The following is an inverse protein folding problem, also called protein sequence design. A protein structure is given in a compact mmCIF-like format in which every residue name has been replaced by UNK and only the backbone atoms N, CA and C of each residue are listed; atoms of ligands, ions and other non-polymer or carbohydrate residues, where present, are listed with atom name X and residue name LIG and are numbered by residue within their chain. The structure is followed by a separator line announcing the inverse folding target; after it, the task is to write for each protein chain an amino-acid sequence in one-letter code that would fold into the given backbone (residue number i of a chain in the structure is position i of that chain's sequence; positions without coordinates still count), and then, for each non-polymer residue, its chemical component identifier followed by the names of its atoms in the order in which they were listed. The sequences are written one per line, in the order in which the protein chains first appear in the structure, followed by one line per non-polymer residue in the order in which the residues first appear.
data_IF_315258576050
#
_entry.id   IF_315258576050
#
_cell.length_a   1.000
_cell.length_b   1.000
_cell.length_c   1.000
_cell.angle_alpha   90.00
_cell.angle_beta   90.00
_cell.angle_gamma   90.00
#
_symmetry.space_group_name_H-M   'P 1'
#
loop_
_entity.id
_entity.type
_entity.pdbx_description
1 polymer ?
#
# COMPACT_ATOMS: atom_id res chain seq x y z
N UNK A 1 9.93 -0.76 13.91
CA UNK A 1 10.38 -0.68 12.49
C UNK A 1 9.40 -1.60 11.65
N UNK A 2 8.74 -1.16 10.58
CA UNK A 2 7.36 -2.04 9.94
C UNK A 2 7.84 -3.33 9.77
N UNK A 3 6.55 -4.11 10.20
CA UNK A 3 6.48 -5.41 10.37
C UNK A 3 6.21 -6.23 8.96
N UNK A 4 5.73 -7.50 8.47
CA UNK A 4 6.01 -8.21 7.23
C UNK A 4 4.64 -7.25 6.32
N UNK A 5 3.87 -7.24 7.35
CA UNK A 5 2.45 -6.43 6.92
C UNK A 5 1.96 -5.31 6.42
N UNK A 6 3.39 -4.60 6.38
CA UNK A 6 3.50 -3.02 5.96
C UNK A 6 4.20 -2.90 4.92
N UNK A 7 5.16 -4.24 4.60
CA UNK A 7 5.62 -3.98 3.56
C UNK A 7 5.24 -4.97 2.29
N UNK A 8 4.39 -5.98 2.42
CA UNK A 8 3.80 -6.67 1.79
C UNK A 8 3.35 -5.39 0.51
N UNK A 9 2.03 -5.17 1.22
CA UNK A 9 1.16 -4.16 -0.26
C UNK A 9 2.16 -3.03 -1.48
N UNK A 10 2.87 -2.73 -1.09
CA UNK A 10 4.33 -1.66 -1.26
C UNK A 10 4.80 -2.65 -2.38
N UNK A 11 5.36 -4.17 -2.12
CA UNK A 11 6.26 -5.10 -2.69
C UNK A 11 5.41 -5.72 -3.54
N UNK A 12 3.71 -5.79 -3.66
CA UNK A 12 2.51 -6.07 -4.69
C UNK A 12 2.67 -5.18 -5.74
N UNK A 13 2.45 -3.98 -5.25
CA UNK A 13 2.45 -2.65 -6.39
C UNK A 13 4.00 -2.64 -7.24
N UNK A 14 5.05 -2.56 -6.25
CA UNK A 14 6.34 -2.82 -7.43
C UNK A 14 6.53 -4.08 -8.09
N UNK A 15 5.53 -5.41 -7.94
CA UNK A 15 5.48 -6.19 -8.60
C UNK A 15 4.00 -6.19 -9.81
N UNK A 16 3.46 -4.67 -9.87
CA UNK A 16 2.68 -4.44 -11.12
C UNK A 16 3.82 -3.54 -12.21
N UNK A 17 4.75 -2.95 -12.08
CA UNK A 17 5.52 -2.01 -12.83
C UNK A 17 5.26 -2.59 -14.07
N UNK A 18 5.83 -3.86 -14.37
CA UNK A 18 5.79 -4.37 -15.85
C UNK A 18 4.48 -4.55 -16.23
N UNK A 19 3.49 -5.03 -15.76
CA UNK A 19 1.83 -4.52 -15.88
C UNK A 19 1.41 -3.37 -16.48
N UNK A 20 1.65 -2.54 -15.25
CA UNK A 20 1.43 -1.23 -15.96
C UNK A 20 2.44 -0.54 -16.94
N UNK A 21 3.51 -0.64 -16.97
CA UNK A 21 4.40 -0.57 -18.37
C UNK A 21 3.79 -1.24 -19.83
N UNK A 22 4.12 -2.31 -19.74
CA UNK A 22 3.14 -3.02 -20.98
C UNK A 22 1.90 -2.44 -21.69
N UNK A 23 0.88 -1.68 -20.49
CA UNK A 23 -0.19 -1.17 -20.88
C UNK A 23 -0.24 0.34 -21.33
N UNK A 24 1.05 1.02 -21.11
CA UNK A 24 1.48 2.53 -20.94
C UNK A 24 1.98 2.10 -22.01
N UNK A 25 2.79 1.28 -22.73
CA UNK A 25 3.32 1.07 -23.80
C UNK A 25 1.85 0.65 -24.99
N UNK A 26 1.34 0.22 -24.96
CA UNK A 26 -0.24 -0.07 -26.00
C UNK A 26 -0.64 0.83 -26.11
N UNK A 27 -0.77 2.13 -24.76
CA UNK A 27 -2.05 3.52 -25.20
C UNK A 27 -1.21 4.71 -25.27
N UNK A 28 0.05 4.60 -24.67
CA UNK A 28 0.69 5.90 -24.80
C UNK A 28 0.67 6.78 -26.32
N UNK A 29 0.13 8.08 -26.02
CA UNK A 29 -0.05 8.79 -27.50
C UNK A 29 1.23 9.62 -27.47
N UNK A 30 2.24 10.34 -27.04
CA UNK A 30 3.21 10.54 -26.33
C UNK A 30 5.10 10.11 -26.08
N UNK A 31 5.96 9.98 -26.21
CA UNK A 31 6.63 9.47 -25.42
C UNK A 31 6.96 8.06 -25.54
N UNK A 32 7.29 7.39 -24.41
CA UNK A 32 7.33 6.30 -23.98
C UNK A 32 7.32 6.04 -22.73
N UNK A 33 6.50 6.48 -21.95
CA UNK A 33 6.00 6.55 -20.70
C UNK A 33 6.26 5.37 -19.76
N UNK A 34 7.27 5.16 -18.95
CA UNK A 34 7.25 3.76 -18.10
C UNK A 34 7.14 4.30 -16.95
N UNK A 35 6.61 3.49 -15.82
CA UNK A 35 6.64 3.79 -13.86
C UNK A 35 7.73 2.87 -13.56
N UNK A 36 8.60 3.24 -12.40
CA UNK A 36 9.51 2.44 -11.58
C UNK A 36 8.86 2.56 -10.05
N UNK A 37 9.25 1.41 -9.58
CA UNK A 37 8.85 1.25 -7.73
C UNK A 37 9.91 1.78 -6.61
N UNK A 38 9.55 2.90 -6.38
CA UNK A 38 10.40 3.10 -4.94
C UNK A 38 9.56 2.84 -3.51
N UNK A 39 10.43 2.50 -2.75
CA UNK A 39 10.05 2.79 -1.30
C UNK A 39 10.77 3.64 -0.50
N UNK A 40 9.55 3.96 0.07
CA UNK A 40 9.81 4.96 0.93
C UNK A 40 10.31 6.42 0.66
N UNK A 41 10.04 6.89 -0.34
CA UNK A 41 10.68 7.97 -0.84
C UNK A 41 9.92 9.34 -0.43
N UNK A 42 10.46 10.67 -0.11
CA UNK A 42 10.29 11.47 0.63
C UNK A 42 9.03 12.43 -0.48
N UNK A 43 8.06 12.36 -0.40
CA UNK A 43 7.14 13.29 -0.82
C UNK A 43 6.99 14.64 -0.01
N UNK A 44 7.63 15.69 -0.66
CA UNK A 44 7.98 17.11 -0.52
C UNK A 44 6.12 17.64 -0.49
N UNK A 45 5.36 18.15 0.60
CA UNK A 45 5.10 18.99 0.19
C UNK A 45 5.20 20.46 -0.24
N UNK A 46 4.33 21.32 -0.81
CA UNK A 46 4.09 22.85 -1.48
C UNK A 46 4.88 23.72 -0.09
N UNK A 47 5.42 24.94 -0.35
CA UNK A 47 6.02 25.37 0.64
C UNK A 47 4.64 26.39 0.95
N UNK A 48 4.20 26.38 2.17
CA UNK A 48 3.43 27.13 2.30
C UNK A 48 1.83 26.13 3.18
N UNK A 49 2.11 24.93 2.73
CA UNK A 49 1.01 24.03 3.15
C UNK A 49 1.65 23.00 4.71
N UNK A 50 2.21 23.69 5.70
CA UNK A 50 2.47 23.58 6.74
C UNK A 50 1.18 23.04 7.63
N UNK A 51 1.43 21.37 7.27
CA UNK A 51 -0.04 20.12 7.83
C UNK A 51 0.83 20.18 9.54
N UNK A 52 0.11 20.65 10.14
CA UNK A 52 -0.05 20.63 11.76
C UNK A 52 -0.38 19.10 11.95
N UNK A 53 0.61 17.67 12.26
CA UNK A 53 -0.17 16.82 12.64
C UNK A 53 -0.68 16.72 14.01
N UNK A 54 -1.86 16.59 14.31
CA UNK A 54 -2.37 16.28 15.30
C UNK A 54 -1.83 15.75 16.79
N UNK A 55 -1.33 14.12 15.95
CA UNK A 55 -0.42 13.27 17.15
C UNK A 55 0.91 14.13 18.12
N UNK A 56 1.42 14.56 16.88
CA UNK A 56 2.95 15.39 17.34
C UNK A 56 3.05 16.81 17.06
N UNK A 57 2.07 17.64 16.64
CA UNK A 57 2.11 19.38 17.02
C UNK A 57 3.00 19.56 15.99
N UNK A 58 3.93 18.68 15.16
CA UNK A 58 5.07 18.89 14.39
C UNK A 58 4.33 19.40 12.88
N UNK A 59 4.66 20.68 12.15
CA UNK A 59 4.21 21.17 10.99
C UNK A 59 5.16 20.26 9.92
N UNK A 60 4.66 19.18 9.74
CA UNK A 60 5.17 18.63 8.08
C UNK A 60 5.33 19.01 6.99
N UNK A 61 6.60 19.00 6.39
CA UNK A 61 6.68 19.56 5.19
C UNK A 61 6.72 18.32 3.95
N UNK A 62 7.21 17.18 4.76
CA UNK A 62 7.01 16.05 3.59
C UNK A 62 6.01 14.47 4.73
N UNK A 63 6.39 13.52 3.16
CA UNK A 63 5.63 11.77 3.87
C UNK A 63 6.68 11.24 3.40
N UNK A 64 6.32 9.95 4.01
CA UNK A 64 7.24 8.57 3.49
C UNK A 64 6.21 7.70 3.15
N UNK A 65 5.76 7.48 1.68
CA UNK A 65 4.34 6.66 1.90
C UNK A 65 5.13 5.53 1.81
N UNK A 66 4.66 4.32 2.09
CA UNK A 66 5.04 2.66 2.22
C UNK A 66 5.07 2.31 0.94
N UNK A 67 4.54 2.63 -0.37
CA UNK A 67 5.60 2.63 -1.20
C UNK A 67 4.95 3.85 -3.02
N UNK A 68 5.30 3.83 -3.57
CA UNK A 68 5.44 4.75 -4.83
C UNK A 68 5.89 4.51 -6.11
N UNK A 69 5.10 5.19 -7.22
CA UNK A 69 5.41 4.89 -8.75
C UNK A 69 5.68 6.33 -9.51
N UNK A 70 6.72 6.54 -9.82
CA UNK A 70 7.81 7.29 -10.39
C UNK A 70 7.25 7.32 -11.95
N UNK A 71 6.88 8.43 -12.42
CA UNK A 71 6.92 7.94 -14.07
C UNK A 71 8.10 8.80 -14.88
N UNK A 72 8.77 8.05 -15.72
CA UNK A 72 9.60 8.45 -16.22
C UNK A 72 9.31 8.45 -18.12
N UNK A 73 9.40 8.98 -18.86
CA UNK A 73 9.61 9.21 -20.24
C UNK A 73 10.84 8.79 -21.07
N UNK A 74 10.91 8.11 -21.83
CA UNK A 74 12.17 7.31 -22.89
C UNK A 74 11.33 8.53 -24.25
N UNK A 75 12.79 8.85 -25.03
CA UNK A 75 12.57 9.40 -26.26
C UNK A 75 13.16 8.64 -27.48
N UNK A 76 12.54 8.71 -28.47
CA UNK A 76 12.68 7.42 -29.97
C UNK A 76 14.00 7.91 -30.20
N UNK A 77 14.87 9.47 -30.23
CA UNK A 77 16.33 9.64 -29.93
C UNK A 77 17.07 9.66 -29.19
N UNK A 78 16.57 9.00 -27.71
CA UNK A 78 17.85 8.60 -27.01
C UNK A 78 16.90 7.35 -25.76
N UNK A 79 17.02 6.20 -26.58
CA UNK A 79 16.19 5.36 -25.53
C UNK A 79 17.07 4.95 -24.64
N UNK A 80 18.44 5.45 -24.08
CA UNK A 80 19.40 5.00 -22.86
C UNK A 80 18.93 5.85 -21.68
N UNK A 81 18.64 7.35 -21.80
CA UNK A 81 18.28 7.98 -20.66
C UNK A 81 16.82 8.24 -20.72
N UNK A 82 16.38 8.11 -19.63
CA UNK A 82 15.10 8.73 -19.05
C UNK A 82 14.80 9.46 -18.60
N UNK A 83 13.85 10.64 -18.89
CA UNK A 83 14.03 12.02 -18.43
C UNK A 83 12.60 11.68 -17.23
N UNK A 84 12.83 12.30 -16.14
CA UNK A 84 11.83 11.90 -14.78
C UNK A 84 10.74 13.60 -15.55
N UNK A 85 9.29 12.92 -15.28
CA UNK A 85 8.26 13.54 -15.41
C UNK A 85 8.03 14.53 -14.21
N UNK A 86 8.59 14.76 -13.19
CA UNK A 86 8.56 14.87 -12.00
C UNK A 86 9.49 14.77 -10.79
N UNK A 87 9.92 15.67 -9.94
CA UNK A 87 10.77 15.09 -8.71
C UNK A 87 9.44 14.30 -7.89
N UNK A 88 8.43 14.01 -7.65
CA UNK A 88 7.21 13.71 -7.28
C UNK A 88 6.73 12.05 -8.09
N UNK A 89 6.48 11.33 -7.48
CA UNK A 89 5.44 10.21 -7.46
C UNK A 89 4.55 10.61 -8.80
N UNK A 90 3.29 10.17 -9.26
CA UNK A 90 2.55 9.66 -9.54
C UNK A 90 1.28 9.87 -8.82
N UNK A 91 1.67 8.04 -8.33
CA UNK A 91 0.73 7.21 -7.45
C UNK A 91 1.65 6.86 -6.31
N UNK A 92 0.59 7.23 -5.04
CA UNK A 92 1.47 6.56 -3.72
C UNK A 92 0.96 5.55 -2.98
N UNK A 93 1.14 4.72 -2.08
CA UNK A 93 0.74 4.06 -1.22
C UNK A 93 0.92 4.48 0.44
N UNK A 94 -0.24 3.82 1.09
CA UNK A 94 -0.28 3.53 2.22
C UNK A 94 -0.37 2.88 2.93
N UNK A 95 -0.28 2.39 3.96
CA UNK A 95 -0.93 1.03 4.56
C UNK A 95 -1.23 1.43 6.13
N UNK A 96 -2.43 0.72 5.75
CA UNK A 96 -3.26 1.18 7.20
C UNK A 96 -3.65 0.02 8.67
N UNK A 97 -2.34 -0.53 9.31
CA UNK A 97 -1.85 -1.60 9.80
C UNK A 97 -1.70 -1.25 11.46
N UNK A 98 -1.08 0.06 11.65
CA UNK A 98 -0.54 0.52 13.11
C UNK A 98 -1.42 1.70 12.88
N UNK A 99 -1.42 2.79 11.88
CA UNK A 99 -2.29 3.92 11.69
C UNK A 99 -3.60 3.49 12.02
N UNK A 100 -4.13 4.72 11.83
CA UNK A 100 -6.15 4.85 11.55
C UNK A 100 -6.17 4.94 10.56
N UNK A 101 -6.97 4.57 10.20
CA UNK A 101 -7.78 4.48 8.25
C UNK A 101 -7.90 6.26 8.17
N UNK A 102 -8.48 7.16 8.81
CA UNK A 102 -8.53 8.38 9.49
C UNK A 102 -7.46 8.96 8.96
N UNK A 103 -6.33 9.25 9.13
CA UNK A 103 -4.97 9.33 9.31
C UNK A 103 -4.58 9.33 8.06
N UNK A 104 -4.59 7.98 7.44
CA UNK A 104 -4.59 7.95 5.79
C UNK A 104 -4.99 8.18 5.10
N UNK A 105 -6.37 9.04 5.33
CA UNK A 105 -7.00 9.59 4.67
C UNK A 105 -6.74 10.72 4.52
N UNK A 106 -6.24 11.47 5.49
CA UNK A 106 -6.25 12.84 5.87
C UNK A 106 -4.85 13.35 4.85
N UNK A 107 -3.59 11.67 5.08
CA UNK A 107 -2.23 12.12 4.29
C UNK A 107 -2.68 11.86 2.82
N UNK A 108 -3.75 10.65 2.49
CA UNK A 108 -4.21 11.08 1.01
C UNK A 108 -4.85 12.56 0.36
N UNK A 109 -5.90 13.41 1.52
CA UNK A 109 -5.67 14.17 0.77
C UNK A 109 -4.81 15.35 0.89
N UNK A 110 -3.45 15.11 2.14
CA UNK A 110 -2.04 16.31 1.20
C UNK A 110 -2.25 15.52 0.22
N UNK A 111 -1.47 14.36 0.32
CA UNK A 111 -0.42 14.09 -0.93
C UNK A 111 -1.72 14.52 -2.22
N UNK A 112 -2.83 14.34 -2.46
CA UNK A 112 -3.65 14.91 -3.75
C UNK A 112 -4.10 16.21 -3.77
N UNK A 113 -3.87 17.50 -2.40
CA UNK A 113 -3.91 18.71 -2.83
C UNK A 113 -2.79 19.50 -2.35
N UNK A 114 -1.61 19.35 -1.96
CA UNK A 114 -0.45 19.55 -1.74
C UNK A 114 0.94 19.93 -2.07
N UNK A 115 0.72 18.69 -3.38
CA UNK A 115 1.82 18.24 -4.27
C UNK A 115 2.06 18.87 -5.60
N UNK A 116 1.80 20.07 -5.51
CA UNK A 116 1.95 20.90 -6.78
C UNK A 116 1.00 20.00 -7.71
N UNK A 117 -0.04 19.20 -7.41
CA UNK A 117 -0.93 18.72 -8.08
C UNK A 117 -0.25 17.25 -8.58
N UNK A 118 1.44 17.10 -8.52
CA UNK A 118 1.91 15.95 -9.14
C UNK A 118 1.27 14.66 -8.77
N UNK A 119 0.62 14.43 -7.74
CA UNK A 119 0.46 12.95 -7.62
C UNK A 119 -1.32 12.73 -7.81
N UNK A 120 -1.52 11.67 -8.59
CA UNK A 120 -2.88 11.95 -9.39
C UNK A 120 -3.96 10.46 -8.69
N UNK A 121 -2.82 10.16 -7.77
CA UNK A 121 -3.78 8.48 -7.27
C UNK A 121 -3.08 8.36 -5.93
N UNK A 122 -3.96 8.05 -4.78
CA UNK A 122 -3.53 7.45 -3.62
C UNK A 122 -4.04 6.06 -3.14
N UNK A 123 -2.83 4.52 -3.51
CA UNK A 123 -3.79 3.49 -3.24
C UNK A 123 -3.96 3.48 -1.66
N UNK A 124 -4.86 3.08 -0.83
CA UNK A 124 -4.93 2.76 0.67
C UNK A 124 -5.10 1.19 1.03
N UNK A 125 -4.13 1.08 1.34
CA UNK A 125 -4.45 -0.89 2.37
C UNK A 125 -4.60 -0.92 3.73
N UNK A 126 -6.27 -0.83 3.66
CA UNK A 126 -6.48 -0.55 5.56
C UNK A 126 -6.44 -2.39 5.85
N UNK A 127 -5.94 -2.70 6.53
CA UNK A 127 -5.52 -4.06 7.03
C UNK A 127 -5.74 -3.85 9.15
N UNK A 128 -6.34 -4.70 9.42
CA UNK A 128 -6.43 -5.13 11.11
C UNK A 128 -7.13 -6.16 10.99
N UNK A 129 -6.58 -6.63 12.82
CA UNK A 129 -6.92 -7.58 13.52
C UNK A 129 -8.32 -7.16 14.51
N UNK A 130 -9.32 -8.14 14.39
CA UNK A 130 -10.64 -7.63 14.87
C UNK A 130 -10.06 -7.55 17.04
N UNK A 131 -9.18 -8.35 17.39
CA UNK A 131 -8.77 -9.03 18.25
C UNK A 131 -7.29 -9.19 18.01
N UNK A 132 -6.39 -7.83 18.20
CA UNK A 132 -5.27 -7.59 18.28
C UNK A 132 -4.37 -8.38 19.42
N UNK A 133 -4.74 -8.44 20.55
CA UNK A 133 -4.09 -8.73 21.62
C UNK A 133 -4.08 -10.31 20.97
N UNK A 134 -5.06 -11.29 20.64
CA UNK A 134 -5.24 -12.33 20.51
C UNK A 134 -4.41 -12.96 18.71
N UNK A 135 -4.31 -12.31 18.10
CA UNK A 135 -4.73 -11.91 16.25
C UNK A 135 -5.55 -13.19 15.65
N UNK A 136 -6.60 -12.77 16.21
CA UNK A 136 -7.89 -13.13 16.02
C UNK A 136 -8.68 -12.26 14.70
N UNK A 137 -9.92 -12.83 13.70
CA UNK A 137 -10.60 -11.80 12.78
C UNK A 137 -9.65 -11.18 12.09
N UNK A 138 -8.56 -11.59 10.94
CA UNK A 138 -8.11 -10.63 10.05
C UNK A 138 -9.18 -9.82 9.27
N UNK A 139 -9.07 -8.55 8.64
CA UNK A 139 -9.71 -7.64 7.68
C UNK A 139 -8.40 -7.36 6.59
N UNK A 140 -8.30 -7.39 5.49
CA UNK A 140 -7.53 -6.46 4.73
C UNK A 140 -8.29 -5.97 3.38
N UNK A 141 -8.30 -4.94 3.27
CA UNK A 141 -9.32 -4.07 2.06
C UNK A 141 -7.93 -2.97 1.33
N UNK A 142 -8.65 -3.05 0.00
CA UNK A 142 -7.48 -1.88 -0.49
C UNK A 142 -8.08 -1.13 -1.73
N UNK A 143 -8.39 -0.01 -2.03
CA UNK A 143 -8.40 0.78 -2.91
C UNK A 143 -8.22 1.93 -3.49
N UNK A 144 -8.61 2.63 -4.03
CA UNK A 144 -7.30 4.11 -5.28
C UNK A 144 -8.50 5.33 -4.85
N UNK A 145 -7.68 5.92 -4.11
CA UNK A 145 -8.31 7.39 -4.07
C UNK A 145 -7.31 8.54 -5.04
N UNK A 146 -8.86 9.59 -5.07
CA UNK A 146 -8.08 10.68 -5.82
C UNK A 146 -9.14 11.86 -5.91
N UNK A 147 -8.69 13.06 -6.44
CA UNK A 147 -9.40 14.00 -5.89
C UNK A 147 -10.57 13.95 -6.80
N UNK A 148 -12.20 14.35 -6.59
CA UNK A 148 -13.30 14.42 -7.14
C UNK A 148 -13.35 15.14 -8.46
N UNK A 149 -13.93 15.14 -9.14
CA UNK A 149 -13.81 15.54 -10.53
C UNK A 149 -14.29 17.17 -10.70
N UNK A 150 -13.97 18.24 -10.88
CA UNK A 150 -14.52 19.56 -10.68
C UNK A 150 -15.46 20.16 -11.71
N UNK A 151 -14.74 19.16 -12.77
CA UNK A 151 -15.89 19.43 -14.13
C UNK A 151 -14.82 20.60 -15.15
N UNK A 152 -13.61 20.70 -14.48
CA UNK A 152 -12.77 22.09 -15.52
C UNK A 152 -11.99 21.04 -16.08
N UNK A 153 -11.64 20.52 -17.20
CA UNK A 153 -10.40 20.24 -17.83
C UNK A 153 -8.98 20.48 -17.18
N UNK A 154 -9.00 21.83 -17.01
CA UNK A 154 -7.41 21.87 -16.52
C UNK A 154 -7.13 21.36 -15.41
N UNK A 155 -7.98 21.64 -14.71
CA UNK A 155 -7.93 20.84 -13.44
C UNK A 155 -8.02 19.16 -13.07
N UNK A 156 -8.83 18.63 -13.79
CA UNK A 156 -9.28 17.18 -14.11
C UNK A 156 -8.09 16.47 -15.15
N UNK A 157 -7.80 17.14 -15.70
CA UNK A 157 -6.54 16.41 -16.66
C UNK A 157 -5.42 17.49 -17.09
N UNK A 158 -4.71 17.78 -16.10
CA UNK A 158 -3.31 18.16 -15.98
C UNK A 158 -2.80 17.72 -17.19
N UNK A 159 -1.69 18.76 -17.66
CA UNK A 159 -1.11 18.39 -18.87
C UNK A 159 0.57 18.38 -18.70
N UNK A 160 1.03 17.39 -19.31
CA UNK A 160 2.86 16.91 -19.04
C UNK A 160 3.51 17.95 -20.47
N UNK A 161 4.24 18.01 -20.13
CA UNK A 161 5.31 18.44 -21.40
C UNK A 161 5.33 17.44 -22.90
N UNK A 162 5.26 17.76 -24.15
CA UNK A 162 5.29 17.03 -25.04
C UNK A 162 6.95 16.58 -25.61
N UNK A 163 6.82 15.08 -25.01
CA UNK A 163 8.08 14.09 -25.02
C UNK A 163 8.50 13.70 -26.40
N UNK A 164 7.61 14.14 -27.63
CA UNK A 164 7.91 13.69 -29.04
C UNK A 164 8.95 15.10 -29.87
N UNK A 165 8.89 15.89 -28.76
CA UNK A 165 9.96 17.08 -29.40
C UNK A 165 9.10 17.68 -30.88
N UNK A 166 9.50 17.41 -31.99
CA UNK A 166 8.89 17.94 -33.31
C UNK A 166 8.12 16.35 -33.93
N UNK A 167 8.07 15.70 -33.71
CA UNK A 167 7.81 14.24 -33.92
C UNK A 167 6.24 13.98 -34.20
N UNK A 168 5.40 13.52 -34.90
CA UNK A 168 3.52 13.72 -34.57
C UNK A 168 3.13 12.58 -33.81
N UNK A 169 1.77 12.99 -33.09
CA UNK A 169 1.47 11.71 -32.34
C UNK A 169 0.68 10.75 -32.44
N UNK A 170 0.94 9.51 -32.62
CA UNK A 170 0.17 8.41 -32.93
C UNK A 170 -1.60 9.12 -32.39
N UNK A 171 -2.05 9.42 -33.01
CA UNK A 171 -3.41 9.81 -32.80
C UNK A 171 -4.51 8.65 -32.97
N UNK A 172 -4.85 7.74 -31.99
CA UNK A 172 -6.26 6.93 -32.47
C UNK A 172 -7.28 7.40 -33.08
N UNK A 173 -8.48 6.82 -33.34
CA UNK A 173 -9.17 7.32 -33.94
C UNK A 173 -10.33 7.55 -33.32
N UNK A 174 -10.59 6.72 -32.16
CA UNK A 174 -11.66 6.93 -30.89
C UNK A 174 -10.88 7.60 -30.01
N UNK A 175 -10.84 9.38 -29.65
CA UNK A 175 -10.90 9.81 -28.55
C UNK A 175 -11.75 10.84 -28.10
N UNK A 176 -12.32 10.57 -27.10
CA UNK A 176 -13.30 11.57 -26.16
C UNK A 176 -12.98 13.00 -26.64
N UNK A 177 -13.99 13.86 -26.19
CA UNK A 177 -13.70 15.40 -26.00
C UNK A 177 -13.30 15.58 -24.69
N UNK A 178 -12.68 16.01 -24.07
CA UNK A 178 -12.60 15.92 -22.36
C UNK A 178 -13.15 16.97 -21.85
N UNK A 179 -14.27 17.81 -21.88
CA UNK A 179 -14.94 18.56 -21.30
C UNK A 179 -16.86 17.82 -21.08
N UNK A 180 -16.75 16.78 -22.38
CA UNK A 180 -17.92 15.55 -22.55
C UNK A 180 -17.54 14.23 -21.33
N UNK A 181 -16.04 13.80 -21.10
CA UNK A 181 -15.53 13.03 -20.54
C UNK A 181 -15.69 13.73 -18.89
N UNK A 182 -15.24 15.15 -18.67
CA UNK A 182 -15.16 15.62 -17.15
C UNK A 182 -16.43 15.96 -16.75
N UNK A 183 -17.45 16.13 -17.69
CA UNK A 183 -18.99 15.90 -17.12
C UNK A 183 -19.25 14.15 -16.83
N UNK A 184 -19.09 13.36 -17.66
CA UNK A 184 -18.87 11.96 -17.63
C UNK A 184 -18.71 11.18 -15.95
N UNK A 185 -17.58 11.84 -16.05
CA UNK A 185 -16.86 11.44 -14.45
C UNK A 185 -17.75 11.53 -13.60
N UNK A 186 -18.33 13.19 -14.03
CA UNK A 186 -19.40 13.51 -12.82
C UNK A 186 -20.50 12.43 -12.84
N UNK A 187 -21.12 12.14 -13.93
CA UNK A 187 -22.08 11.78 -13.85
C UNK A 187 -21.81 10.43 -13.16
N UNK A 188 -20.82 9.29 -13.70
CA UNK A 188 -20.71 8.30 -13.52
C UNK A 188 -21.17 8.34 -11.92
N UNK A 189 -21.00 9.04 -10.91
CA UNK A 189 -21.10 9.29 -9.42
C UNK A 189 -22.81 8.88 -9.24
N UNK A 190 -23.50 9.38 -10.17
CA UNK A 190 -25.00 9.70 -10.13
C UNK A 190 -25.69 8.33 -10.85
N UNK A 191 -25.07 7.29 -10.92
CA UNK A 191 -25.93 6.24 -11.30
C UNK A 191 -26.26 5.13 -10.53
N UNK A 192 -27.04 4.59 -10.02
CA UNK A 192 -27.60 3.84 -8.94
C UNK A 192 -27.00 2.92 -8.32
N UNK A 193 -25.32 1.88 -8.79
CA UNK A 193 -24.77 1.36 -8.42
C UNK A 193 -23.95 0.90 -7.73
N UNK A 194 -23.19 2.00 -7.68
CA UNK A 194 -22.15 2.36 -6.02
C UNK A 194 -22.20 3.93 -6.35
N UNK A 195 -22.58 4.88 -5.12
CA UNK A 195 -21.79 6.27 -4.74
C UNK A 195 -20.90 5.95 -4.54
N UNK A 196 -19.62 6.99 -4.79
CA UNK A 196 -18.39 6.82 -4.52
C UNK A 196 -17.86 7.55 -3.18
N UNK A 197 -17.28 6.78 -2.22
CA UNK A 197 -16.93 6.83 -1.17
C UNK A 197 -16.55 8.40 -0.91
N UNK A 198 -16.80 9.44 -0.27
CA UNK A 198 -16.56 10.93 0.03
C UNK A 198 -15.68 11.09 1.13
N UNK A 199 -14.55 11.21 1.55
CA UNK A 199 -13.33 11.45 2.80
C UNK A 199 -13.29 13.10 2.40
N UNK A 200 -13.82 13.68 3.64
CA UNK A 200 -12.95 15.71 3.80
C UNK A 200 -12.37 15.51 4.46
N UNK A 201 -11.13 16.59 4.62
CA UNK A 201 -10.41 16.38 5.40
C UNK A 201 -10.51 16.68 6.82
N UNK A 202 -10.27 16.18 8.01
CA UNK A 202 -10.51 16.47 9.78
C UNK A 202 -9.73 17.93 9.56
N UNK A 203 -9.14 18.51 8.95
CA UNK A 203 -8.13 19.57 8.86
C UNK A 203 -8.30 20.90 7.70
N UNK A 204 -9.38 21.56 8.02
CA UNK A 204 -10.19 22.65 7.27
C UNK A 204 -8.99 24.06 7.95
N UNK A 205 -8.43 24.54 7.46
CA UNK A 205 -8.05 26.35 7.87
C UNK A 205 -8.92 26.62 7.86
N UNK A 206 -9.24 27.70 8.94
CA UNK A 206 -10.29 28.70 9.40
C UNK A 206 -10.52 29.56 7.73
N UNK A 207 -11.58 29.26 7.06
CA UNK A 207 -11.67 30.31 6.27
C UNK A 207 -11.84 29.38 4.50
N UNK A 208 -10.87 28.39 4.66
CA UNK A 208 -10.99 27.32 3.23
C UNK A 208 -12.34 26.47 3.25
N UNK A 209 -12.54 26.05 1.81
CA UNK A 209 -13.51 25.24 1.67
C UNK A 209 -13.01 23.46 2.28
N UNK A 210 -14.04 23.12 2.53
CA UNK A 210 -13.29 21.50 3.00
C UNK A 210 -13.02 20.71 1.56
N UNK A 211 -11.53 20.31 1.53
CA UNK A 211 -11.07 19.47 0.47
C UNK A 211 -11.49 17.90 1.02
N UNK A 212 -11.66 17.49 -0.44
CA UNK A 212 -12.40 16.26 -0.32
C UNK A 212 -11.60 15.33 -0.85
N UNK A 213 -11.48 14.08 -0.99
CA UNK A 213 -10.91 12.57 -2.05
C UNK A 213 -12.49 11.89 -2.12
N UNK A 214 -12.08 11.37 -3.08
CA UNK A 214 -13.10 10.10 -3.12
C UNK A 214 -12.42 8.82 -3.43
N UNK A 215 -13.37 7.57 -3.12
CA UNK A 215 -12.96 6.33 -3.61
C UNK A 215 -13.42 5.85 -4.81
N UNK A 216 -12.67 5.89 -5.35
CA UNK A 216 -13.11 5.57 -7.67
C UNK A 216 -12.77 4.19 -7.26
N UNK A 217 -12.11 2.93 -7.17
CA UNK A 217 -12.21 1.91 -7.13
C UNK A 217 -13.33 1.39 -5.82
N UNK A 218 -14.07 1.73 -5.30
CA UNK A 218 -14.35 1.16 -4.08
C UNK A 218 -13.44 0.72 -3.52
N UNK A 219 -14.32 -0.03 -2.16
CA UNK A 219 -12.90 -1.23 -1.26
C UNK A 219 -12.97 -2.62 -1.70
N UNK A 220 -11.99 -3.32 -2.54
CA UNK A 220 -11.58 -4.41 -2.63
C UNK A 220 -11.07 -5.12 -1.29
N UNK A 221 -11.75 -6.03 -1.38
CA UNK A 221 -11.63 -7.25 0.22
C UNK A 221 -10.16 -8.13 -0.35
N UNK A 222 -9.50 -8.27 0.31
CA UNK A 222 -8.39 -8.72 0.29
C UNK A 222 -8.64 -9.99 0.75
N UNK A 223 -8.62 -10.30 2.10
CA UNK A 223 -9.14 -10.99 2.93
C UNK A 223 -10.22 -10.78 3.79
N UNK A 224 -11.21 -11.40 4.70
CA UNK A 224 -11.83 -10.88 5.20
C UNK A 224 -12.55 -12.36 6.18
N UNK A 225 -12.07 -12.78 7.28
CA UNK A 225 -12.00 -13.77 7.55
C UNK A 225 -13.27 -13.73 8.60
N UNK A 226 -14.20 -12.64 8.89
CA UNK A 226 -15.85 -12.37 9.84
C UNK A 226 -16.61 -12.87 8.44
N UNK A 227 -16.17 -12.77 7.31
CA UNK A 227 -17.93 -13.28 6.61
C UNK A 227 -17.96 -14.78 6.80
N UNK A 228 -19.63 -15.29 6.64
CA UNK A 228 -19.81 -16.22 6.67
C UNK A 228 -19.51 -16.73 5.46
N UNK A 229 -19.21 -18.14 5.63
CA UNK A 229 -18.36 -19.02 4.50
C UNK A 229 -19.26 -18.98 2.85
N UNK A 230 -20.62 -19.10 3.21
CA UNK A 230 -21.86 -18.37 1.82
C UNK A 230 -20.89 -17.40 1.31
N UNK A 231 -20.37 -16.17 1.91
CA UNK A 231 -20.23 -14.90 1.07
C UNK A 231 -18.82 -15.00 0.84
N UNK A 232 -18.34 -16.19 -0.35
CA UNK A 232 -16.87 -16.20 -1.01
C UNK A 232 -16.20 -14.94 -1.42
N UNK A 233 -15.38 -14.82 -1.30
CA UNK A 233 -14.58 -13.63 -2.00
C UNK A 233 -14.49 -13.87 -3.40
N UNK A 234 -14.48 -12.51 -4.19
CA UNK A 234 -14.18 -13.04 -5.56
C UNK A 234 -13.10 -14.06 -6.01
N UNK A 235 -12.96 -14.87 -6.61
CA UNK A 235 -11.79 -15.88 -7.52
C UNK A 235 -11.21 -15.27 -7.53
N UNK A 236 -10.68 -13.80 -8.22
CA UNK A 236 -9.83 -13.32 -9.11
C UNK A 236 -10.01 -11.54 -8.59
N UNK A 237 -9.85 -11.16 -7.06
CA UNK A 237 -9.70 -9.71 -6.70
C UNK A 237 -8.83 -9.21 -7.88
N UNK A 238 -9.15 -8.04 -8.13
CA UNK A 238 -8.42 -6.50 -8.96
C UNK A 238 -8.30 -5.01 -8.26
N UNK A 239 -7.37 -4.52 -8.01
CA UNK A 239 -7.76 -3.15 -8.41
C UNK A 239 -7.64 -2.72 -9.46
N UNK A 240 -8.54 -1.75 -10.10
CA UNK A 240 -8.51 -0.74 -11.16
C UNK A 240 -7.81 0.30 -11.39
N UNK A 241 -6.51 0.34 -11.91
CA UNK A 241 -6.12 1.75 -11.89
C UNK A 241 -6.50 2.25 -13.55
N UNK A 242 -6.17 3.56 -13.51
CA UNK A 242 -6.29 4.72 -14.90
C UNK A 242 -5.26 4.65 -15.52
N UNK A 243 -5.11 4.97 -16.62
CA UNK A 243 -4.26 5.11 -17.25
C UNK A 243 -3.45 6.62 -17.49
N UNK A 244 -4.71 7.48 -16.77
CA UNK A 244 -4.52 8.58 -15.89
C UNK A 244 -4.45 9.00 -14.33
N UNK A 245 -4.11 7.93 -13.46
CA UNK A 245 -3.39 8.25 -12.24
C UNK A 245 -2.30 8.20 -12.82
N UNK A 246 -1.67 7.54 -13.74
CA UNK A 246 0.37 7.75 -13.66
C UNK A 246 0.24 8.63 -14.92
N UNK A 247 -0.10 9.20 -16.14
CA UNK A 247 0.27 9.73 -17.23
C UNK A 247 -0.71 10.70 -17.30
N UNK A 248 -0.09 11.89 -17.59
CA UNK A 248 -1.05 12.91 -17.88
C UNK A 248 -1.41 13.13 -19.43
N UNK A 249 -2.30 14.10 -19.91
CA UNK A 249 -2.37 14.46 -21.31
C UNK A 249 -1.46 15.29 -22.02
N UNK A 250 -0.78 15.16 -23.30
CA UNK A 250 0.23 16.09 -23.62
C UNK A 250 -0.30 17.32 -24.07
N UNK A 251 0.46 18.40 -23.69
CA UNK A 251 0.14 20.00 -24.02
C UNK A 251 0.02 20.25 -25.60
N UNK A 252 0.58 19.06 -25.92
CA UNK A 252 0.40 19.27 -27.71
C UNK A 252 -0.42 18.61 -28.68
N UNK A 253 -1.29 17.43 -27.50
CA UNK A 253 -2.45 16.87 -28.33
C UNK A 253 -3.51 16.65 -27.34
N UNK A 254 -3.77 17.96 -26.51
CA UNK A 254 -4.72 18.32 -25.07
C UNK A 254 -5.89 17.60 -25.75
N UNK A 255 -6.53 17.33 -27.18
CA UNK A 255 -8.34 17.17 -27.21
C UNK A 255 -8.21 14.96 -27.56
N UNK A 256 -6.83 14.42 -27.29
CA UNK A 256 -6.84 13.24 -27.27
C UNK A 256 -7.11 12.60 -26.05
N UNK A 257 -7.93 12.14 -25.79
CA UNK A 257 -7.96 11.35 -24.01
C UNK A 257 -8.59 10.12 -24.38
N UNK A 258 -7.93 8.54 -23.94
CA UNK A 258 -8.33 7.48 -23.88
C UNK A 258 -10.02 7.30 -23.65
N UNK A 259 -10.79 6.48 -24.22
CA UNK A 259 -11.99 6.20 -23.77
C UNK A 259 -12.07 5.78 -22.44
N UNK A 260 -13.19 5.92 -21.19
CA UNK A 260 -13.08 5.33 -19.94
C UNK A 260 -12.79 3.45 -20.01
N UNK A 261 -13.41 2.67 -20.80
CA UNK A 261 -12.80 1.53 -20.94
C UNK A 261 -11.52 1.31 -21.31
N UNK A 262 -10.92 1.98 -22.31
CA UNK A 262 -9.37 1.39 -22.50
C UNK A 262 -8.48 1.80 -21.74
N UNK A 263 -8.53 2.85 -21.25
CA UNK A 263 -7.82 3.90 -19.92
C UNK A 263 -7.15 2.47 -19.16
N UNK A 264 -8.65 1.03 -18.68
CA UNK A 264 -8.22 0.56 -17.44
C UNK A 264 -7.09 -0.15 -17.47
N UNK A 265 -6.67 -0.71 -16.25
CA UNK A 265 -5.21 -1.45 -16.13
C UNK A 265 -5.65 -1.71 -14.52
N UNK A 266 -6.35 -3.36 -14.84
CA UNK A 266 -7.08 -4.13 -13.55
C UNK A 266 -5.26 -4.38 -12.59
N UNK A 267 -5.10 -4.31 -11.95
CA UNK A 267 -4.10 -4.99 -11.03
C UNK A 267 -4.74 -6.39 -10.09
N UNK A 268 -3.95 -7.42 -10.61
CA UNK A 268 -4.10 -8.84 -9.84
C UNK A 268 -4.06 -8.56 -8.62
N UNK A 269 -5.27 -8.79 -7.27
CA UNK A 269 -4.40 -8.84 -6.23
C UNK A 269 -4.43 -10.47 -5.41
N UNK A 270 -4.12 -11.30 -6.30
CA UNK A 270 -3.75 -13.06 -5.63
C UNK A 270 -2.41 -12.72 -5.23
N UNK A 271 -1.66 -12.67 -6.05
CA UNK A 271 -0.46 -12.51 -5.36
C UNK A 271 -0.07 -11.64 -3.16
N UNK A 272 -0.84 -10.33 -3.54
CA UNK A 272 -0.96 -10.00 -2.04
C UNK A 272 -1.74 -11.41 -0.96
N UNK A 273 -3.21 -11.73 -1.47
CA UNK A 273 -3.68 -12.25 -0.91
C UNK A 273 -3.30 -13.47 -0.22
N UNK A 274 -2.16 -14.65 -0.95
CA UNK A 274 -1.77 -15.36 -0.61
C UNK A 274 -0.46 -15.34 0.35
N UNK A 275 0.43 -13.85 0.23
CA UNK A 275 1.48 -13.45 1.01
C UNK A 275 0.55 -12.86 2.01
N UNK A 276 -0.32 -12.61 2.21
CA UNK A 276 -0.78 -12.11 3.69
C UNK A 276 -1.60 -13.12 4.07
N UNK A 277 -1.99 -14.50 3.54
CA UNK A 277 -2.23 -15.62 4.55
C UNK A 277 -1.16 -15.90 5.06
N UNK A 278 -0.31 -15.83 4.09
CA UNK A 278 1.02 -17.13 4.78
C UNK A 278 1.75 -16.62 5.75
N UNK A 279 1.76 -15.12 5.78
CA UNK A 279 1.61 -13.98 6.98
C UNK A 279 0.84 -13.95 8.03
N UNK A 280 -0.20 -14.29 7.86
CA UNK A 280 -1.01 -14.61 8.87
C UNK A 280 -0.82 -15.72 9.81
N UNK A 281 -0.87 -16.43 8.98
CA UNK A 281 0.13 -18.34 9.82
C UNK A 281 0.92 -18.40 10.19
N UNK A 282 2.40 -17.56 10.14
CA UNK A 282 3.17 -17.13 10.62
C UNK A 282 2.81 -16.82 11.91
N UNK A 283 2.11 -15.63 11.59
CA UNK A 283 1.67 -14.97 12.86
C UNK A 283 1.08 -15.27 13.73
N UNK A 284 0.43 -16.20 13.48
CA UNK A 284 -0.59 -17.31 14.59
C UNK A 284 0.34 -18.54 15.21
N UNK A 285 1.44 -18.66 14.22
CA UNK A 285 2.26 -20.46 14.64
C UNK A 285 3.06 -19.25 15.74
N UNK A 286 3.87 -18.31 15.97
CA UNK A 286 4.13 -17.56 17.10
C UNK A 286 3.37 -17.11 18.13
N UNK A 287 2.46 -17.31 18.04
CA UNK A 287 1.22 -16.97 19.49
C UNK A 287 1.18 -18.36 20.22
N UNK A 288 1.51 -20.05 19.40
CA UNK A 288 1.75 -20.70 20.55
C UNK A 288 2.55 -20.59 21.32
N UNK A 289 1.91 -21.20 22.59
CA UNK A 289 3.39 -21.26 23.61
C UNK A 289 4.26 -22.54 22.79
N UNK A 290 5.41 -22.63 23.54
CA UNK A 290 6.57 -23.21 22.55
C UNK A 290 6.18 -24.35 23.41
N UNK A 291 6.35 -25.77 22.85
CA UNK A 291 5.50 -26.81 23.22
C UNK A 291 6.62 -27.21 24.79
N UNK A 292 5.54 -27.55 25.32
CA UNK A 292 6.48 -27.37 26.83
C UNK A 292 7.08 -28.52 26.89
N UNK A 293 8.34 -28.75 26.96
CA UNK A 293 9.22 -29.99 27.10
C UNK A 293 8.72 -30.33 28.26
N UNK A 294 8.10 -32.12 28.27
CA UNK A 294 7.57 -32.33 29.64
C UNK A 294 9.13 -32.83 29.64
N UNK A 295 9.75 -32.41 31.08
CA UNK A 295 10.37 -32.35 31.96
C UNK A 295 10.11 -33.97 32.12
N UNK A 296 10.91 -35.28 31.58
CA UNK A 296 10.65 -36.22 32.11
C UNK A 296 11.19 -36.51 33.59
N UNK A 297 10.52 -36.06 34.64
CA UNK A 297 11.04 -36.14 35.59
C UNK A 297 11.45 -37.89 35.63
N UNK A 298 12.72 -38.57 35.36
CA UNK A 298 12.80 -39.82 35.86
C UNK A 298 12.82 -39.78 37.51
N UNK A 299 11.69 -40.48 37.51
CA UNK A 299 11.17 -41.01 38.86
C UNK A 299 12.39 -41.89 39.60
N UNK A 300 13.20 -41.21 39.96
CA UNK A 300 13.94 -41.89 41.10
C UNK A 300 13.89 -43.25 41.66
N UNK A 301 13.60 -44.67 41.25
CA UNK A 301 13.13 -45.36 42.85
C UNK A 301 13.60 -45.23 43.58
N UNK A 302 12.90 -44.84 44.88
CA UNK A 302 12.90 -44.79 46.38
C UNK A 302 13.46 -46.52 46.81
N UNK A 303 14.62 -47.11 46.75
CA UNK A 303 15.03 -48.02 47.30
C UNK A 303 15.07 -47.88 48.82
N UNK A 304 13.95 -47.91 49.05
CA UNK A 304 14.07 -48.16 51.18
C UNK A 304 14.01 -49.73 50.99
N UNK A 305 15.25 -50.32 51.89
CA UNK A 305 15.75 -51.85 51.97
C UNK A 305 17.03 -52.18 52.67
N UNK A 306 17.31 -51.98 53.70
CA UNK A 306 17.83 -52.28 55.07
C UNK A 306 19.16 -53.56 54.50
N UNK A 307 19.90 -53.06 55.22
CA UNK A 307 20.90 -54.05 55.62
C UNK A 307 21.92 -53.60 56.27
N UNK A 308 22.43 -54.28 57.57
CA UNK A 308 23.17 -53.87 58.67
C UNK A 308 24.37 -54.63 58.89
N UNK A 309 25.17 -54.27 59.27
CA UNK A 309 26.64 -54.63 59.89
C UNK A 309 28.17 -54.56 58.85
N UNK A 310 29.51 -54.95 59.73
CA UNK A 310 30.54 -54.70 58.81
C UNK A 310 31.08 -53.46 58.51
N UNK A 311 32.02 -53.14 59.14
CA UNK A 311 33.52 -53.15 60.19
C UNK A 311 33.97 -51.74 60.17
N UNK A 312 33.91 -51.08 61.23
CA UNK A 312 34.69 -51.51 62.61
C UNK A 312 36.27 -51.87 62.43
N UNK A 313 36.99 -51.54 61.33
CA UNK A 313 38.14 -51.79 61.31
C UNK A 313 38.55 -50.69 60.40
N UNK A 314 38.53 -49.33 60.51
CA UNK A 314 39.36 -48.14 59.30
C UNK A 314 39.56 -47.34 60.69
N UNK A 315 38.52 -47.38 61.51
CA UNK A 315 38.91 -46.16 62.76
C UNK A 315 40.35 -46.54 63.84
N UNK A 316 40.63 -47.89 63.83
CA UNK A 316 41.67 -48.25 64.88
C UNK A 316 43.22 -47.94 63.88
N UNK A 317 43.23 -48.41 62.89
CA UNK A 317 44.05 -47.49 61.91
C UNK A 317 44.82 -46.75 61.79
N UNK A 318 44.01 -45.17 62.35
CA UNK A 318 44.36 -43.73 62.28
C UNK A 318 44.41 -43.50 63.74
N UNK A 319 44.70 -44.03 64.39
CA UNK A 319 45.28 -43.88 65.91
C UNK A 319 46.28 -44.52 66.17
N UNK A 320 46.74 -45.41 65.17
CA UNK A 320 48.52 -45.32 65.51
C UNK A 320 49.44 -44.73 64.80
N UNK A 321 48.89 -43.46 63.67
CA UNK A 321 50.11 -42.73 62.84
C UNK A 321 49.99 -41.97 63.81
N UNK A 322 49.73 -41.21 64.50
CA UNK A 322 50.13 -40.24 65.26
C UNK A 322 50.69 -40.08 66.64
N UNK A 323 51.42 -40.85 66.89
CA UNK A 323 52.56 -41.08 67.94
C UNK A 323 53.87 -41.74 67.63
N UNK A 324 54.46 -40.93 67.09
CA UNK A 324 55.94 -41.16 66.69
C UNK A 324 56.27 -40.16 65.94
#
# INVERSE_FOLDING_TARGET
MPGPFHELPGLWLFGQCDLINQRLAELAICGIPKVYGLASSDVQLTKGSLVVSQETGKAKSYYQPDGSLYLEYYTTGNPGRPISAADSPRVVMEVCFSQSLEDALDKAVDYLHFSDRQIHAVIICDMKYNDPRKKLGFQANISLWMRPPTGNPDEDFPLDECQLGQADHAIKADTEDLAERAESIRSEGTEESVQPELHFSSYTKSGQAPLGIWNRSGWQIIIDETREAAEALPSNPQLTMSFYDVVRICNKAPSHALSVQEQMIPLPLQWLQARLVTQLEKDRQELKPAPVARSTTRSVPRIIGMTRRVSQQVSDAIRASMQG
#
